data_IF_156077283962
#
_entry.id   IF_156077283962
#
_cell.length_a   1.000
_cell.length_b   1.000
_cell.length_c   1.000
_cell.angle_alpha   90.00
_cell.angle_beta   90.00
_cell.angle_gamma   90.00
#
_symmetry.space_group_name_H-M   'P 1'
#
loop_
_entity.id
_entity.type
_entity.pdbx_description
1 polymer ?
#
# COMPACT_ATOMS: atom_id res chain seq x y z
N UNK A 1 59.31 -33.95 -13.37
CA UNK A 1 58.18 -33.32 -13.13
C UNK A 1 58.03 -32.91 -11.58
N UNK A 2 58.35 -33.84 -10.82
CA UNK A 2 58.10 -33.51 -9.51
C UNK A 2 58.43 -32.32 -8.99
N UNK A 3 60.15 -32.05 -9.22
CA UNK A 3 60.65 -30.53 -8.92
C UNK A 3 60.64 -29.02 -9.01
N UNK A 4 60.37 -29.58 -10.74
CA UNK A 4 59.62 -27.99 -11.21
C UNK A 4 58.39 -27.29 -10.02
N UNK A 5 57.22 -28.36 -10.12
CA UNK A 5 56.02 -27.93 -9.50
C UNK A 5 56.38 -27.48 -8.20
N UNK A 6 57.29 -28.38 -6.98
CA UNK A 6 58.09 -27.62 -6.12
C UNK A 6 58.15 -26.86 -5.62
N UNK A 7 58.79 -26.38 -6.61
CA UNK A 7 59.58 -24.84 -6.97
C UNK A 7 58.56 -23.53 -7.20
N UNK A 8 57.77 -24.00 -7.69
CA UNK A 8 56.70 -22.93 -8.54
C UNK A 8 56.02 -22.54 -7.05
N UNK A 9 55.29 -24.25 -6.32
CA UNK A 9 54.39 -23.57 -5.09
C UNK A 9 55.32 -23.02 -4.11
N UNK A 10 56.35 -23.10 -3.61
CA UNK A 10 57.10 -22.70 -2.51
C UNK A 10 57.47 -21.12 -2.96
N UNK A 11 57.32 -20.69 -4.64
CA UNK A 11 57.59 -19.68 -4.49
C UNK A 11 56.55 -18.59 -4.71
N UNK A 12 54.94 -19.71 -4.55
CA UNK A 12 53.68 -18.41 -4.50
C UNK A 12 53.51 -18.47 -3.13
N UNK A 13 53.63 -19.93 -2.44
CA UNK A 13 53.29 -19.73 -0.77
C UNK A 13 54.52 -18.66 -0.05
N UNK A 14 55.98 -17.97 -0.40
CA UNK A 14 56.63 -17.14 0.13
C UNK A 14 55.74 -15.87 -0.56
N UNK A 15 55.35 -15.66 -1.75
CA UNK A 15 54.92 -14.57 -2.18
C UNK A 15 53.87 -14.34 -1.29
N UNK A 16 52.74 -15.01 -1.59
CA UNK A 16 51.52 -15.15 -0.55
C UNK A 16 51.66 -14.87 0.66
N UNK A 17 52.45 -15.35 1.54
CA UNK A 17 52.93 -15.01 2.57
C UNK A 17 53.77 -13.69 3.19
N UNK A 18 54.35 -13.00 2.00
CA UNK A 18 54.70 -11.55 2.34
C UNK A 18 53.47 -10.18 1.87
N UNK A 19 52.66 -11.32 0.77
CA UNK A 19 51.52 -9.98 0.73
C UNK A 19 50.42 -10.23 1.71
N UNK A 20 50.13 -11.15 2.55
CA UNK A 20 49.35 -11.46 3.40
C UNK A 20 49.87 -10.53 4.77
N UNK A 21 51.04 -10.31 4.99
CA UNK A 21 52.02 -10.27 6.30
C UNK A 21 51.72 -8.61 6.30
N UNK A 22 51.87 -7.87 4.65
CA UNK A 22 52.15 -6.73 4.91
C UNK A 22 50.44 -5.90 4.68
N UNK A 23 49.77 -7.21 4.03
CA UNK A 23 48.48 -6.68 4.39
C UNK A 23 47.77 -6.68 5.74
N UNK A 24 48.14 -7.64 6.62
CA UNK A 24 47.73 -7.60 8.13
C UNK A 24 48.49 -6.47 8.89
N UNK A 25 49.82 -6.20 8.51
CA UNK A 25 50.27 -4.73 9.02
C UNK A 25 49.36 -3.15 8.78
N UNK A 26 49.09 -3.07 7.12
CA UNK A 26 48.27 -2.47 7.02
C UNK A 26 46.90 -2.01 7.42
N UNK A 27 46.08 -3.10 7.62
CA UNK A 27 44.92 -3.05 8.19
C UNK A 27 45.06 -2.92 9.82
N UNK A 28 46.18 -3.48 10.13
CA UNK A 28 46.24 -3.49 11.78
C UNK A 28 46.64 -2.01 11.79
N UNK A 29 46.96 -0.92 11.14
CA UNK A 29 47.52 0.20 11.74
C UNK A 29 46.08 1.11 10.99
N UNK A 30 45.25 0.73 9.59
CA UNK A 30 44.46 1.39 9.49
C UNK A 30 42.58 0.79 10.14
N UNK A 31 42.76 -0.13 10.94
CA UNK A 31 41.47 -0.99 10.83
C UNK A 31 40.55 -0.10 11.81
N UNK A 32 40.65 1.16 12.45
CA UNK A 32 39.86 1.87 13.51
C UNK A 32 39.15 3.02 11.89
N UNK A 33 40.17 3.08 11.19
CA UNK A 33 39.99 4.46 10.16
C UNK A 33 39.10 3.47 9.26
N UNK A 34 39.11 2.70 8.87
CA UNK A 34 38.57 1.64 7.94
C UNK A 34 37.21 1.13 8.16
N UNK A 35 37.16 0.87 9.55
CA UNK A 35 35.73 0.50 10.36
C UNK A 35 34.98 1.98 10.36
N UNK A 36 35.53 2.37 10.81
CA UNK A 36 34.71 3.55 11.14
C UNK A 36 34.14 4.49 9.39
N UNK A 37 35.03 4.64 8.19
CA UNK A 37 34.54 5.14 6.88
C UNK A 37 33.43 3.77 6.94
N UNK A 38 33.49 2.75 6.40
CA UNK A 38 32.54 1.56 6.44
C UNK A 38 30.97 1.88 6.99
N UNK A 39 31.29 2.56 8.03
CA UNK A 39 30.21 2.43 9.53
C UNK A 39 29.28 3.60 9.07
N UNK A 40 30.37 4.42 8.81
CA UNK A 40 29.51 5.82 8.72
C UNK A 40 29.18 5.94 7.13
N UNK A 41 29.28 5.08 6.47
CA UNK A 41 29.19 4.97 4.58
C UNK A 41 27.95 3.92 4.68
N UNK A 42 27.37 3.19 5.31
CA UNK A 42 26.41 2.60 5.73
C UNK A 42 25.18 2.88 6.41
N UNK A 43 25.67 4.07 7.28
CA UNK A 43 24.70 4.62 8.35
C UNK A 43 24.22 5.59 7.15
N UNK A 44 24.64 6.10 6.68
CA UNK A 44 24.20 7.48 5.19
C UNK A 44 23.40 7.06 4.22
N UNK A 45 24.26 5.55 3.68
CA UNK A 45 23.67 4.69 2.88
C UNK A 45 22.10 4.09 3.60
N UNK A 46 21.62 3.83 4.40
CA UNK A 46 20.68 3.39 5.37
C UNK A 46 19.57 4.73 5.31
N UNK A 47 20.22 5.69 5.78
CA UNK A 47 19.64 7.18 6.05
C UNK A 47 18.96 7.73 4.43
N UNK A 48 19.69 7.50 3.52
CA UNK A 48 19.20 7.09 2.19
C UNK A 48 18.48 6.78 1.64
N UNK A 49 18.34 5.28 1.96
CA UNK A 49 17.12 4.33 1.63
C UNK A 49 15.92 4.59 2.48
N UNK A 50 15.89 5.51 3.48
CA UNK A 50 14.96 5.09 4.61
C UNK A 50 14.25 6.67 4.54
N UNK A 51 14.85 7.64 4.20
CA UNK A 51 14.26 8.75 3.31
C UNK A 51 13.17 8.61 1.95
N UNK A 52 14.58 7.67 1.10
CA UNK A 52 13.42 7.50 -0.24
C UNK A 52 12.55 6.35 0.17
N UNK A 53 12.28 5.54 0.49
CA UNK A 53 11.48 4.94 1.24
C UNK A 53 10.51 5.03 1.59
N UNK A 54 10.29 6.17 2.74
CA UNK A 54 9.68 6.66 3.65
C UNK A 54 7.74 6.65 2.57
N UNK A 55 7.84 7.49 1.64
CA UNK A 55 6.90 7.48 -0.22
C UNK A 55 6.07 6.50 0.39
N UNK A 56 6.88 5.34 -0.28
CA UNK A 56 6.45 4.43 -0.63
C UNK A 56 5.73 3.38 0.62
N UNK A 57 6.01 3.52 1.98
CA UNK A 57 5.71 2.72 3.05
C UNK A 57 4.22 3.56 3.39
N UNK A 58 4.51 4.74 2.93
CA UNK A 58 3.15 5.61 3.26
C UNK A 58 1.87 5.58 2.32
N UNK A 59 2.31 5.10 1.48
CA UNK A 59 1.17 4.71 0.32
C UNK A 59 1.12 3.17 -0.08
N UNK A 60 1.96 2.47 0.54
CA UNK A 60 1.15 0.62 1.04
C UNK A 60 0.62 1.07 2.40
N UNK A 61 0.53 2.10 2.86
CA UNK A 61 0.00 2.11 4.53
C UNK A 61 -2.10 2.56 4.21
N UNK A 62 -1.61 3.23 3.29
CA UNK A 62 -2.99 3.92 2.83
C UNK A 62 -3.72 2.82 1.83
N UNK A 63 -2.87 2.00 0.89
CA UNK A 63 -3.90 0.79 -0.28
C UNK A 63 -4.27 -0.11 1.03
N UNK A 64 -3.30 -0.43 2.32
CA UNK A 64 -3.77 -1.57 2.47
C UNK A 64 -5.03 -0.92 3.60
N UNK A 65 -5.07 0.45 3.91
CA UNK A 65 -5.91 0.32 5.03
C UNK A 65 -7.76 0.87 4.19
N UNK A 66 -7.35 1.64 3.25
CA UNK A 66 -8.96 1.83 1.92
C UNK A 66 -9.40 0.33 1.90
N UNK A 67 -8.38 -0.70 1.56
CA UNK A 67 -8.87 -1.95 1.03
C UNK A 67 -9.78 -2.82 2.29
N UNK A 68 -9.08 -2.43 3.11
CA UNK A 68 -9.38 -3.49 4.24
C UNK A 68 -10.54 -2.60 5.14
N UNK A 69 -11.09 -0.83 5.02
CA UNK A 69 -12.43 -0.66 5.11
C UNK A 69 -13.36 -0.88 3.78
N UNK A 70 -12.69 -0.86 2.13
CA UNK A 70 -13.56 -1.26 1.35
C UNK A 70 -13.91 -2.51 1.49
N UNK A 71 -13.45 -3.63 1.83
CA UNK A 71 -13.71 -5.12 2.31
C UNK A 71 -14.58 -5.26 3.60
N UNK A 72 -14.79 -4.19 4.88
CA UNK A 72 -15.45 -4.12 5.92
C UNK A 72 -16.84 -3.92 5.56
N UNK A 73 -17.07 -2.88 4.56
CA UNK A 73 -18.16 -2.14 3.93
C UNK A 73 -19.00 -3.22 2.89
N UNK A 74 -17.82 -3.80 2.35
CA UNK A 74 -19.03 -4.99 1.33
C UNK A 74 -18.96 -6.34 2.60
N UNK A 75 -18.58 -6.60 3.42
CA UNK A 75 -19.49 -7.76 4.57
C UNK A 75 -20.34 -7.19 4.90
N UNK A 76 -20.62 -5.90 5.54
CA UNK A 76 -21.72 -5.34 5.57
C UNK A 76 -22.87 -5.24 4.87
N UNK A 77 -22.45 -4.98 3.53
CA UNK A 77 -23.32 -5.62 2.83
C UNK A 77 -24.14 -6.81 2.28
N UNK A 78 -23.00 -7.91 2.34
CA UNK A 78 -23.39 -9.14 2.43
C UNK A 78 -24.25 -9.81 4.00
N UNK A 79 -24.05 -8.97 5.11
CA UNK A 79 -24.67 -9.37 6.02
C UNK A 79 -26.28 -8.89 6.48
N UNK A 80 -25.90 -7.63 6.10
CA UNK A 80 -27.06 -6.85 6.47
C UNK A 80 -28.16 -5.84 5.24
N UNK A 81 -27.35 -6.23 4.16
CA UNK A 81 -27.79 -5.45 2.58
C UNK A 81 -28.18 -4.50 2.68
N UNK A 82 -27.11 -3.78 2.03
CA UNK A 82 -27.40 -2.17 2.23
C UNK A 82 -28.20 -1.58 0.94
N UNK A 83 -29.05 -1.30 1.61
CA UNK A 83 -30.00 -0.54 0.52
C UNK A 83 -29.35 0.75 0.07
N UNK A 84 -29.29 2.09 0.79
CA UNK A 84 -28.73 3.31 0.55
C UNK A 84 -27.06 4.00 1.47
N UNK A 85 -26.84 4.74 0.12
CA UNK A 85 -25.46 5.33 1.07
C UNK A 85 -26.04 6.80 1.19
N UNK A 86 -26.37 7.46 1.74
CA UNK A 86 -26.83 8.84 2.69
C UNK A 86 -25.52 9.67 2.42
N UNK A 87 -26.27 10.69 2.04
CA UNK A 87 -24.76 12.00 2.08
C UNK A 87 -23.85 11.84 0.62
N UNK A 88 -23.06 12.95 0.70
CA UNK A 88 -21.73 13.01 -0.21
C UNK A 88 -20.53 12.83 -0.13
N UNK A 89 -20.10 12.69 1.19
CA UNK A 89 -18.92 12.60 2.17
C UNK A 89 -19.65 12.38 3.77
N UNK A 90 -19.08 11.04 3.82
CA UNK A 90 -19.26 10.69 5.30
C UNK A 90 -17.62 9.74 5.89
N UNK A 91 -17.75 10.08 7.34
CA UNK A 91 -16.40 9.60 7.95
C UNK A 91 -17.06 8.28 8.27
N UNK A 92 -15.59 6.90 8.12
CA UNK A 92 -16.40 5.66 8.26
C UNK A 92 -16.16 5.02 9.65
N UNK A 93 -16.29 5.87 10.61
CA UNK A 93 -16.47 5.60 12.15
C UNK A 93 -17.63 4.30 12.20
N UNK A 94 -18.41 4.42 12.05
CA UNK A 94 -19.53 3.15 12.05
C UNK A 94 -19.24 1.74 11.74
N UNK A 95 -17.76 1.65 11.10
CA UNK A 95 -17.16 -0.22 11.24
C UNK A 95 -16.95 -0.49 12.62
N UNK A 96 -16.55 0.31 13.37
CA UNK A 96 -16.03 -0.12 14.49
C UNK A 96 -16.96 -0.09 15.90
N UNK A 97 -18.47 0.00 15.07
CA UNK A 97 -19.70 -0.19 16.34
C UNK A 97 -20.22 -1.64 16.28
N UNK A 98 -20.07 -1.79 17.85
CA UNK A 98 -20.20 -3.44 18.27
C UNK A 98 -22.06 -4.04 18.35
N UNK A 99 -22.90 -2.74 18.36
CA UNK A 99 -23.96 -2.74 18.22
C UNK A 99 -24.98 -2.13 17.40
N UNK A 100 -26.02 -2.12 17.08
CA UNK A 100 -27.37 -1.27 16.27
C UNK A 100 -27.93 -1.50 16.20
N UNK A 101 -29.11 -0.50 16.68
CA UNK A 101 -30.30 -0.72 16.71
C UNK A 101 -31.67 -0.03 15.71
N UNK A 102 -31.01 0.04 14.75
CA UNK A 102 -31.62 0.89 13.90
C UNK A 102 -31.01 0.61 12.37
N UNK A 103 -31.86 0.73 11.27
CA UNK A 103 -31.66 0.44 9.78
C UNK A 103 -30.71 1.73 9.36
N UNK A 104 -29.95 2.81 9.71
CA UNK A 104 -29.78 3.69 9.52
C UNK A 104 -28.44 3.47 10.52
N UNK A 105 -27.01 3.52 9.82
CA UNK A 105 -25.60 3.28 11.07
C UNK A 105 -24.93 4.40 10.23
N UNK A 106 -24.62 5.43 10.29
CA UNK A 106 -24.32 6.75 10.09
C UNK A 106 -24.38 6.78 8.64
N UNK A 107 -23.79 6.75 7.25
CA UNK A 107 -24.26 7.12 5.75
C UNK A 107 -24.88 5.84 5.69
N UNK A 108 -24.86 4.56 6.14
CA UNK A 108 -25.72 3.31 5.32
C UNK A 108 -27.00 3.34 5.97
N UNK A 109 -27.55 3.24 5.08
CA UNK A 109 -29.38 2.26 5.22
C UNK A 109 -29.24 0.77 4.84
N UNK A 110 -29.28 0.04 6.11
CA UNK A 110 -29.75 -1.27 5.59
C UNK A 110 -30.84 -1.98 5.87
N UNK A 111 -31.38 -3.21 5.33
CA UNK A 111 -32.47 -3.87 5.56
C UNK A 111 -32.60 -4.48 6.43
N UNK A 112 -31.27 -5.15 7.36
CA UNK A 112 -31.67 -6.74 8.26
C UNK A 112 -30.55 -6.26 9.05
N UNK A 113 -30.89 -4.78 10.22
CA UNK A 113 -29.75 -4.77 10.84
C UNK A 113 -29.61 -5.68 11.98
N UNK A 114 -31.05 -6.56 12.19
CA UNK A 114 -30.66 -7.99 13.12
C UNK A 114 -29.45 -8.58 12.76
N UNK A 115 -28.85 -8.82 11.54
CA UNK A 115 -27.81 -9.73 11.05
C UNK A 115 -26.80 -8.71 11.50
N UNK A 116 -26.29 -7.40 12.51
CA UNK A 116 -25.16 -6.92 12.65
C UNK A 116 -24.39 -7.72 13.29
N UNK A 117 -23.38 -8.17 12.69
CA UNK A 117 -22.25 -9.08 13.48
C UNK A 117 -20.81 -8.49 14.18
N UNK A 118 -20.76 -6.93 13.63
CA UNK A 118 -19.77 -5.97 14.19
C UNK A 118 -19.22 -6.19 15.66
N UNK A 119 -18.39 -5.46 15.71
CA UNK A 119 -17.37 -4.67 14.85
C UNK A 119 -17.33 -5.20 13.97
N UNK A 120 -16.95 -4.60 12.53
CA UNK A 120 -16.52 -5.22 11.50
C UNK A 120 -14.76 -4.88 11.25
N UNK A 121 -14.85 -3.79 11.67
CA UNK A 121 -13.06 -2.78 12.29
C UNK A 121 -12.98 -3.16 13.41
N UNK A 122 -11.86 -3.80 14.09
CA UNK A 122 -11.85 -3.33 16.05
C UNK A 122 -11.32 -2.09 16.37
N UNK A 123 -10.68 -1.39 15.50
CA UNK A 123 -10.39 0.19 15.09
C UNK A 123 -10.12 0.58 13.98
N UNK A 124 -11.04 1.99 13.31
CA UNK A 124 -10.71 2.32 12.50
C UNK A 124 -9.83 3.01 11.90
N UNK A 125 -8.61 2.84 11.16
CA UNK A 125 -7.36 3.54 11.17
C UNK A 125 -7.95 4.92 11.11
N UNK A 126 -6.80 5.92 11.48
CA UNK A 126 -6.63 6.93 11.49
C UNK A 126 -5.47 7.31 9.86
N UNK A 127 -5.46 7.90 9.09
CA UNK A 127 -4.35 8.56 8.51
C UNK A 127 -3.22 9.66 9.30
N UNK A 128 -2.13 9.68 8.79
CA UNK A 128 -1.51 10.51 9.73
C UNK A 128 -1.24 10.93 11.39
N UNK A 129 -2.41 9.82 12.18
CA UNK A 129 -2.41 9.66 13.37
C UNK A 129 -3.43 10.65 13.54
N UNK A 130 -4.33 11.10 12.84
CA UNK A 130 -5.65 12.14 13.04
C UNK A 130 -6.95 12.29 12.18
N UNK A 131 -6.42 12.05 10.82
CA UNK A 131 -7.61 12.13 10.12
C UNK A 131 -8.07 10.91 9.64
N UNK A 132 -9.88 10.70 9.60
CA UNK A 132 -10.62 9.85 9.26
C UNK A 132 -10.34 9.46 8.04
N UNK A 133 -10.64 7.83 7.55
CA UNK A 133 -10.73 7.83 6.45
C UNK A 133 -12.49 8.04 6.38
N UNK A 134 -13.00 8.21 4.66
CA UNK A 134 -14.53 8.79 4.54
C UNK A 134 -14.40 8.24 3.53
N UNK A 135 -15.96 7.79 3.45
CA UNK A 135 -16.95 7.24 2.00
C UNK A 135 -17.49 8.54 1.59
N UNK A 136 -17.22 8.56 0.25
CA UNK A 136 -17.26 9.50 -0.60
C UNK A 136 -18.00 8.87 -1.75
N UNK A 137 -18.89 10.14 -2.17
CA UNK A 137 -20.18 9.53 -3.21
C UNK A 137 -19.22 10.36 -4.58
N UNK A 138 -18.83 10.11 -5.69
CA UNK A 138 -18.47 10.09 -6.76
C UNK A 138 -19.58 9.77 -7.89
N UNK A 139 -19.06 10.32 -9.23
CA UNK A 139 -19.72 10.01 -10.45
C UNK A 139 -20.05 8.74 -10.29
N UNK A 140 -18.74 7.97 -10.67
CA UNK A 140 -19.42 6.61 -10.49
C UNK A 140 -19.78 5.45 -9.62
N UNK A 141 -20.07 6.28 -8.54
CA UNK A 141 -20.58 5.33 -7.25
C UNK A 141 -20.35 6.36 -5.97
N UNK A 142 -19.81 4.90 -5.22
CA UNK A 142 -19.21 5.59 -3.90
C UNK A 142 -17.50 4.81 -3.92
N UNK A 143 -16.47 5.94 -2.91
CA UNK A 143 -15.12 5.40 -3.26
C UNK A 143 -14.70 5.58 -1.35
N UNK A 144 -13.72 4.73 -1.09
CA UNK A 144 -13.15 5.25 0.15
C UNK A 144 -11.65 6.08 -0.41
N UNK A 145 -11.58 6.86 0.74
CA UNK A 145 -10.11 7.83 0.29
C UNK A 145 -10.11 8.08 2.09
N UNK A 146 -8.81 8.85 2.14
CA UNK A 146 -8.00 9.85 3.14
C UNK A 146 -9.04 10.95 3.27
N UNK A 147 -9.24 11.38 4.25
CA UNK A 147 -10.03 12.39 4.76
C UNK A 147 -9.52 13.73 4.12
N UNK A 148 -10.19 14.74 3.72
CA UNK A 148 -9.71 16.02 3.95
C UNK A 148 -8.34 16.69 4.67
N UNK A 149 -7.70 17.45 4.37
CA UNK A 149 -6.33 17.66 4.73
C UNK A 149 -4.90 16.72 4.98
N UNK A 150 -5.49 15.45 4.10
CA UNK A 150 -4.39 14.21 4.20
C UNK A 150 -3.46 14.80 3.10
N UNK A 151 -1.94 14.72 3.46
CA UNK A 151 -0.93 14.93 2.48
C UNK A 151 -0.38 13.61 2.01
N UNK A 152 -1.02 13.41 0.61
CA UNK A 152 -0.44 12.12 0.65
C UNK A 152 0.87 12.13 -0.29
N UNK A 153 1.50 10.87 -0.66
CA UNK A 153 2.81 10.52 -0.98
C UNK A 153 3.41 11.07 -2.16
N UNK A 154 2.24 11.45 -3.04
CA UNK A 154 2.79 12.17 -4.07
C UNK A 154 2.69 13.83 -3.88
N UNK A 155 2.38 14.20 -2.36
CA UNK A 155 2.85 15.86 -2.35
C UNK A 155 1.24 16.53 -2.44
N UNK A 156 0.05 15.76 -2.94
CA UNK A 156 -1.23 16.24 -2.70
C UNK A 156 -1.61 16.15 -1.49
N UNK A 157 -2.53 17.54 -1.10
CA UNK A 157 -3.64 17.61 -0.30
C UNK A 157 -4.61 17.18 -0.43
N UNK A 158 -5.45 16.18 0.23
CA UNK A 158 -7.15 15.95 -0.25
C UNK A 158 -7.82 17.29 0.14
N UNK A 159 -8.87 17.56 -0.31
CA UNK A 159 -9.72 18.70 -0.22
C UNK A 159 -9.43 19.81 -0.66
N UNK A 160 -7.91 20.06 -0.88
CA UNK A 160 -7.50 21.30 -1.49
C UNK A 160 -7.23 21.03 -2.70
N UNK A 161 -6.21 19.93 -3.30
CA UNK A 161 -5.67 19.92 -4.76
C UNK A 161 -6.28 18.35 -5.23
N UNK A 162 -7.09 17.74 -4.73
CA UNK A 162 -8.34 16.70 -4.99
C UNK A 162 -9.30 16.98 -4.37
N UNK A 163 -9.94 17.16 -5.30
CA UNK A 163 -11.53 17.68 -4.43
C UNK A 163 -12.60 16.68 -5.27
N UNK A 164 -12.96 16.07 -4.32
CA UNK A 164 -13.85 14.96 -4.90
C UNK A 164 -15.52 15.20 -4.41
N UNK A 165 -16.38 14.93 -5.77
CA UNK A 165 -17.64 15.27 -5.72
C UNK A 165 -18.41 14.39 -6.24
N UNK A 166 -19.66 14.42 -6.20
CA UNK A 166 -20.77 13.56 -7.02
C UNK A 166 -20.54 13.61 -8.56
N UNK A 167 -20.09 14.81 -9.04
CA UNK A 167 -20.24 15.16 -10.57
C UNK A 167 -18.55 15.18 -11.13
N UNK A 168 -17.64 14.84 -10.20
CA UNK A 168 -16.20 14.34 -10.59
C UNK A 168 -16.10 12.87 -10.71
N UNK A 169 -15.07 12.34 -11.60
CA UNK A 169 -14.99 11.36 -11.54
C UNK A 169 -13.71 10.76 -10.89
N UNK A 170 -13.59 9.82 -10.05
CA UNK A 170 -12.18 9.46 -9.81
C UNK A 170 -11.29 8.93 -10.25
N UNK A 171 -11.63 8.83 -11.45
CA UNK A 171 -10.85 8.11 -13.04
C UNK A 171 -9.74 9.25 -12.63
N UNK A 172 -9.87 10.88 -12.81
CA UNK A 172 -9.33 11.64 -12.92
C UNK A 172 -8.27 11.64 -12.38
N UNK A 173 -8.31 11.21 -11.03
CA UNK A 173 -7.27 11.18 -9.95
C UNK A 173 -6.50 10.20 -9.69
N UNK A 174 -7.06 8.66 -10.08
CA UNK A 174 -6.42 7.70 -9.58
C UNK A 174 -5.24 6.82 -10.72
N UNK A 175 -5.06 7.06 -12.36
CA UNK A 175 -4.23 7.52 -13.09
C UNK A 175 -2.94 7.16 -12.59
N UNK A 176 -1.95 6.75 -13.48
CA UNK A 176 -0.71 6.82 -12.68
C UNK A 176 -0.05 8.12 -12.60
N UNK A 177 0.48 8.16 -11.33
CA UNK A 177 1.58 9.61 -11.62
C UNK A 177 0.42 10.91 -10.94
N UNK A 178 -1.20 10.40 -10.67
CA UNK A 178 -2.09 11.62 -10.25
C UNK A 178 -2.12 11.61 -8.81
N UNK A 179 -3.15 12.27 -8.54
CA UNK A 179 -2.92 12.72 -6.94
C UNK A 179 -3.24 11.22 -5.78
N UNK A 180 -4.49 10.54 -6.58
CA UNK A 180 -4.82 9.44 -5.75
C UNK A 180 -4.39 8.19 -6.17
N UNK A 181 -2.91 8.13 -6.53
CA UNK A 181 -2.21 7.21 -7.11
C UNK A 181 -0.42 7.33 -7.17
N UNK A 182 0.45 6.87 -6.15
CA UNK A 182 1.77 6.65 -6.03
C UNK A 182 2.13 5.48 -6.14
N UNK A 183 3.39 5.87 -8.04
CA UNK A 183 3.61 4.95 -8.41
C UNK A 183 3.31 3.36 -8.81
N UNK A 184 2.32 3.61 -8.64
CA UNK A 184 1.32 2.46 -9.64
C UNK A 184 0.04 2.30 -8.16
N UNK A 185 -0.17 2.45 -6.86
CA UNK A 185 -0.04 2.20 -5.85
C UNK A 185 -1.83 2.82 -6.04
N UNK A 186 -2.56 2.42 -6.09
CA UNK A 186 -4.14 3.01 -5.78
C UNK A 186 -4.24 3.20 -4.51
N UNK A 187 -4.53 4.91 -4.08
CA UNK A 187 -4.88 5.10 -2.40
C UNK A 187 -6.30 5.53 -2.76
N UNK A 188 -7.00 4.53 -2.94
CA UNK A 188 -8.36 4.87 -2.87
C UNK A 188 -9.48 3.91 -3.38
N UNK A 189 -10.34 3.08 -2.62
CA UNK A 189 -10.90 1.90 -2.68
C UNK A 189 -12.39 2.24 -3.00
N UNK A 190 -12.83 1.69 -4.26
CA UNK A 190 -14.14 1.74 -4.69
C UNK A 190 -14.89 0.19 -4.39
N UNK A 191 -16.53 1.09 -4.16
CA UNK A 191 -16.97 -0.19 -3.47
C UNK A 191 -18.17 -0.75 -4.64
N UNK A 192 -18.37 -2.20 -4.79
CA UNK A 192 -18.70 -2.83 -5.60
C UNK A 192 -20.24 -3.62 -5.85
N UNK A 193 -20.83 -3.07 -4.99
CA UNK A 193 -22.42 -3.57 -4.41
C UNK A 193 -23.36 -2.82 -4.92
N UNK A 194 -24.49 -3.24 -5.79
CA UNK A 194 -25.66 -2.06 -6.39
C UNK A 194 -25.84 -1.50 -5.17
N UNK A 195 -26.37 -0.24 -4.64
CA UNK A 195 -27.24 0.39 -3.77
C UNK A 195 -28.07 1.41 -4.63
N UNK A 196 -29.40 1.61 -4.25
CA UNK A 196 -29.88 3.05 -4.47
C UNK A 196 -29.23 4.55 -5.19
N UNK A 197 -28.83 4.50 -6.33
CA UNK A 197 -27.83 5.64 -6.41
C UNK A 197 -27.01 5.22 -7.32
N UNK A 198 -26.56 4.31 -7.33
CA UNK A 198 -25.08 3.78 -8.15
C UNK A 198 -25.37 3.41 -9.83
N UNK A 199 -24.67 3.89 -10.80
CA UNK A 199 -24.89 4.23 -11.72
C UNK A 199 -23.83 3.19 -12.62
N UNK A 200 -24.48 2.32 -13.39
CA UNK A 200 -24.13 1.07 -13.59
C UNK A 200 -22.90 1.76 -14.46
N UNK A 201 -22.57 2.77 -15.13
CA UNK A 201 -21.28 3.21 -16.09
C UNK A 201 -20.04 2.83 -15.83
N UNK A 202 -19.93 2.88 -14.11
CA UNK A 202 -18.12 2.64 -13.51
C UNK A 202 -17.83 1.02 -14.33
N UNK A 203 -18.31 0.15 -14.92
CA UNK A 203 -18.29 -1.27 -14.75
C UNK A 203 -16.99 -1.92 -15.62
N UNK A 204 -17.40 -0.82 -16.48
CA UNK A 204 -16.67 -1.40 -17.85
C UNK A 204 -15.02 -0.80 -18.49
N UNK A 205 -14.82 0.79 -18.21
CA UNK A 205 -13.42 1.19 -18.68
C UNK A 205 -13.09 1.43 -17.62
N UNK A 206 -13.36 1.76 -16.37
CA UNK A 206 -12.60 2.10 -15.31
C UNK A 206 -11.87 0.65 -14.09
N UNK A 207 -13.26 -0.02 -14.31
CA UNK A 207 -13.01 -1.32 -13.68
C UNK A 207 -12.21 -1.92 -14.21
N UNK A 208 -12.13 -2.10 -15.91
CA UNK A 208 -11.28 -3.02 -16.77
C UNK A 208 -9.87 -2.03 -16.36
N UNK A 209 -9.71 -1.30 -16.82
CA UNK A 209 -8.57 -0.21 -16.91
C UNK A 209 -7.67 -0.71 -15.37
N UNK A 210 -8.32 -0.63 -14.24
CA UNK A 210 -8.04 -0.88 -12.45
C UNK A 210 -7.87 -2.50 -12.95
N UNK A 211 -8.73 -3.25 -13.17
CA UNK A 211 -8.25 -4.54 -13.72
C UNK A 211 -6.56 -5.15 -14.34
N UNK A 212 -6.82 -4.41 -15.47
CA UNK A 212 -5.95 -4.50 -16.47
C UNK A 212 -4.37 -3.82 -15.57
N UNK A 213 -4.62 -2.84 -14.66
CA UNK A 213 -3.56 -2.03 -14.18
C UNK A 213 -2.88 -2.91 -12.73
N UNK A 214 -3.94 -3.63 -12.54
CA UNK A 214 -3.60 -4.88 -11.56
C UNK A 214 -2.67 -6.15 -12.27
N UNK A 215 -3.62 -5.95 -13.25
CA UNK A 215 -3.23 -7.77 -13.92
C UNK A 215 -1.57 -7.15 -13.98
N UNK A 216 -1.43 -6.50 -14.87
CA UNK A 216 0.33 -5.46 -15.44
C UNK A 216 0.84 -5.43 -14.56
N UNK A 217 0.82 -4.95 -12.61
CA UNK A 217 1.42 -4.84 -12.03
C UNK A 217 1.53 -6.39 -11.55
N UNK A 218 0.23 -7.20 -11.45
CA UNK A 218 1.08 -8.66 -10.83
C UNK A 218 1.88 -9.17 -11.94
N UNK A 219 1.86 -8.90 -13.57
CA UNK A 219 2.50 -9.87 -14.19
C UNK A 219 4.00 -8.97 -14.12
N UNK A 220 4.19 -7.85 -13.86
CA UNK A 220 5.77 -6.79 -13.86
C UNK A 220 6.43 -6.97 -12.29
N UNK A 221 5.89 -8.43 -11.78
CA UNK A 221 6.21 -8.17 -10.35
C UNK A 221 6.46 -10.06 -10.51
N UNK A 222 7.34 -10.47 -11.07
CA UNK A 222 7.47 -12.42 -11.04
C UNK A 222 7.58 -12.92 -9.50
N UNK A 223 8.13 -11.93 -8.59
CA UNK A 223 8.68 -12.93 -7.42
C UNK A 223 7.79 -12.84 -6.42
N UNK A 224 5.82 -12.73 -7.10
CA UNK A 224 5.11 -12.93 -5.70
C UNK A 224 3.93 -14.23 -5.81
N UNK A 225 4.29 -14.97 -7.03
CA UNK A 225 3.14 -16.32 -7.03
C UNK A 225 3.55 -17.30 -7.30
N UNK A 226 3.89 -17.73 -6.20
CA UNK A 226 3.88 -19.43 -5.63
C UNK A 226 2.93 -19.58 -4.83
N UNK A 227 2.07 -19.98 -5.78
CA UNK A 227 1.54 -21.72 -5.99
C UNK A 227 0.13 -21.38 -5.36
N UNK A 228 -1.27 -20.30 -6.20
CA UNK A 228 -2.70 -21.54 -5.81
C UNK A 228 -2.50 -22.30 -7.14
N UNK A 229 -2.28 -23.42 -7.45
CA UNK A 229 -2.71 -24.43 -8.02
C UNK A 229 -4.09 -24.98 -8.07
N UNK A 230 -4.79 -24.68 -8.92
CA UNK A 230 -6.37 -25.37 -8.86
C UNK A 230 -6.08 -26.79 -8.95
N UNK A 231 -5.96 -27.45 -8.18
CA UNK A 231 -6.11 -28.50 -8.01
C UNK A 231 -7.75 -29.11 -8.45
N UNK A 232 -8.18 -29.26 -9.65
CA UNK A 232 -9.58 -29.79 -9.55
C UNK A 232 -9.69 -29.98 -11.10
N UNK A 233 -9.12 -31.42 -11.09
CA UNK A 233 -9.66 -32.19 -12.27
C UNK A 233 -9.30 -33.49 -11.61
#
# INVERSE_FOLDING_TARGET
MSAEVNKILSFLDRKLGFWVSTWNRFLDEHFTYISSSILAFLIAMFLFLAITSRQRMVAWEVRRDVQRIARAIEQINSDCNVVEIRGGRAPVTFLSRKKVSSQNIGPLVIETYENWKGPYLEEVPKFQGSIPYELVKVEEGFVVVPGNGALLPGGFVMGKDIVLAPDKSVGQYAYYGRGLNYRGDPLVAPITFKTKGWSPHFQERTLRNLVDMFKRFSEAMPYTYRGVSNSAA
#
